data_IF_970096483791
#
_entry.id   IF_970096483791
#
_cell.length_a   1.000
_cell.length_b   1.000
_cell.length_c   1.000
_cell.angle_alpha   90.00
_cell.angle_beta   90.00
_cell.angle_gamma   90.00
#
_symmetry.space_group_name_H-M   'P 1'
#
loop_
_entity.id
_entity.type
_entity.pdbx_description
1 polymer ?
#
# COMPACT_ATOMS: atom_id res chain seq x y z
N UNK A 1 -20.05 -26.78 -2.15
CA UNK A 1 -19.80 -25.33 -3.48
C UNK A 1 -19.70 -23.95 -3.13
N UNK A 2 -18.13 -23.83 -2.50
CA UNK A 2 -17.65 -22.58 -1.98
C UNK A 2 -17.88 -21.45 -2.95
N UNK A 3 -18.30 -20.93 -3.22
CA UNK A 3 -18.18 -19.44 -4.37
C UNK A 3 -17.23 -19.31 -3.62
N UNK A 4 -15.88 -18.72 -4.58
CA UNK A 4 -14.76 -17.62 -4.49
C UNK A 4 -15.35 -16.20 -4.52
N UNK A 5 -15.18 -15.51 -3.37
CA UNK A 5 -15.34 -14.00 -3.60
C UNK A 5 -15.07 -13.63 -4.59
N UNK A 6 -15.01 -12.48 -5.20
CA UNK A 6 -14.02 -11.96 -5.95
C UNK A 6 -12.88 -11.21 -5.24
N UNK A 7 -11.83 -11.31 -5.40
CA UNK A 7 -10.51 -9.99 -4.93
C UNK A 7 -10.91 -8.90 -5.51
N UNK A 8 -11.30 -8.00 -5.41
CA UNK A 8 -11.88 -6.52 -5.65
C UNK A 8 -10.08 -6.05 -6.01
N UNK A 9 -9.75 -6.31 -7.38
CA UNK A 9 -8.57 -5.55 -7.78
C UNK A 9 -8.59 -4.08 -7.34
N UNK A 10 -7.70 -3.19 -6.71
CA UNK A 10 -7.92 -2.21 -6.23
C UNK A 10 -7.03 -1.62 -7.42
N UNK A 11 -7.22 -1.17 -8.81
CA UNK A 11 -7.28 -0.12 -9.79
C UNK A 11 -8.21 1.03 -9.65
N UNK A 12 -8.13 1.82 -8.90
CA UNK A 12 -9.09 2.81 -9.41
C UNK A 12 -8.12 4.01 -10.43
N UNK A 13 -8.43 3.52 -11.20
CA UNK A 13 -8.06 4.46 -12.75
C UNK A 13 -9.47 5.39 -12.50
N UNK A 14 -9.63 6.57 -11.74
CA UNK A 14 -10.58 7.86 -11.83
C UNK A 14 -9.46 8.77 -10.61
N UNK A 15 -9.10 9.82 -11.51
CA UNK A 15 -9.41 10.75 -12.45
C UNK A 15 -9.90 11.97 -11.32
N UNK A 16 -9.68 12.28 -10.45
CA UNK A 16 -9.37 13.39 -9.50
C UNK A 16 -8.81 13.69 -7.83
N UNK A 17 -7.47 14.62 -8.39
CA UNK A 17 -6.50 15.13 -7.15
C UNK A 17 -6.21 13.80 -6.21
N UNK A 18 -4.97 13.17 -6.55
CA UNK A 18 -4.25 13.19 -5.40
C UNK A 18 -3.81 12.75 -3.91
N UNK A 19 -5.07 12.55 -3.74
CA UNK A 19 -5.07 12.15 -1.78
C UNK A 19 -4.67 10.92 -2.16
N UNK A 20 -4.12 10.31 -0.89
CA UNK A 20 -3.39 9.33 -0.45
C UNK A 20 -5.00 8.71 -0.01
N UNK A 21 -5.26 7.10 -0.82
CA UNK A 21 -6.40 6.39 0.00
C UNK A 21 -6.58 6.58 1.69
N UNK A 22 -7.68 6.71 2.15
CA UNK A 22 -7.62 6.42 3.77
C UNK A 22 -7.15 5.07 4.01
N UNK A 23 -7.34 4.00 3.15
CA UNK A 23 -6.60 3.16 4.02
C UNK A 23 -5.14 2.86 3.94
N UNK A 24 -4.43 3.47 2.85
CA UNK A 24 -2.92 3.02 2.66
C UNK A 24 -2.68 4.89 3.97
N UNK A 25 -3.47 5.80 3.56
CA UNK A 25 -2.89 6.29 4.62
C UNK A 25 -2.92 6.58 6.14
N UNK A 26 -3.79 5.26 6.82
CA UNK A 26 -3.73 4.93 8.03
C UNK A 26 -3.40 3.81 8.18
N UNK A 27 -2.13 2.56 7.31
CA UNK A 27 -1.10 1.93 7.61
C UNK A 27 -0.10 2.68 7.77
N UNK A 28 0.46 3.91 6.46
CA UNK A 28 1.61 4.59 6.80
C UNK A 28 1.49 5.15 7.72
N UNK A 29 0.63 5.38 8.35
CA UNK A 29 0.53 6.53 9.67
C UNK A 29 1.17 5.45 10.78
N UNK A 30 0.13 4.09 10.74
CA UNK A 30 0.32 3.02 12.14
C UNK A 30 1.75 2.91 11.61
N UNK A 31 2.30 2.63 10.60
CA UNK A 31 4.04 2.25 10.36
C UNK A 31 4.84 3.34 11.13
N UNK A 32 4.67 4.41 11.03
CA UNK A 32 5.32 5.65 11.25
C UNK A 32 5.31 5.86 12.64
N UNK A 33 3.44 5.83 13.73
CA UNK A 33 3.88 6.25 14.62
C UNK A 33 4.71 4.59 15.62
N UNK A 34 4.62 3.46 14.93
CA UNK A 34 4.98 2.26 16.00
C UNK A 34 6.73 2.15 15.16
N UNK A 35 6.91 3.02 13.98
CA UNK A 35 8.56 3.17 13.68
C UNK A 35 8.98 1.50 13.18
N UNK A 36 7.40 0.96 12.21
CA UNK A 36 7.67 -0.43 11.78
C UNK A 36 7.85 -0.51 10.42
N UNK A 37 8.63 -0.97 9.67
CA UNK A 37 8.09 -1.40 8.32
C UNK A 37 6.91 -1.53 8.27
N UNK A 38 6.36 -0.86 6.67
CA UNK A 38 5.45 -1.30 5.96
C UNK A 38 6.16 -2.17 4.95
N UNK A 39 5.22 -3.35 5.47
CA UNK A 39 5.21 -4.43 4.51
C UNK A 39 4.39 -4.66 3.17
N UNK A 40 4.74 -3.79 1.86
CA UNK A 40 3.72 -3.96 0.88
C UNK A 40 4.09 -4.24 -0.67
N UNK A 41 3.10 -4.43 -1.71
CA UNK A 41 3.69 -5.01 -3.12
C UNK A 41 2.98 -3.16 -4.02
N UNK A 42 2.15 -2.33 -2.85
CA UNK A 42 1.66 -1.26 -3.73
C UNK A 42 2.73 -0.47 -4.30
N UNK A 43 2.45 -0.32 -5.72
CA UNK A 43 3.72 0.38 -6.47
C UNK A 43 3.74 1.60 -6.18
N UNK A 44 2.85 2.10 -5.79
CA UNK A 44 2.60 3.98 -5.57
C UNK A 44 2.96 4.49 -3.94
N UNK A 45 2.99 3.38 -3.16
CA UNK A 45 3.64 3.61 -1.99
C UNK A 45 5.25 3.37 -1.90
N UNK A 46 5.48 2.04 -2.59
CA UNK A 46 7.21 2.19 -2.95
C UNK A 46 8.00 3.11 -3.59
N UNK A 47 7.34 3.47 -4.92
CA UNK A 47 7.73 4.22 -5.32
C UNK A 47 7.76 5.89 -4.92
N UNK A 48 7.23 5.93 -3.72
CA UNK A 48 7.18 7.69 -2.86
C UNK A 48 7.50 7.43 -1.34
N UNK A 49 8.69 6.23 -1.19
CA UNK A 49 9.42 6.03 0.15
C UNK A 49 9.33 7.45 0.80
N UNK A 50 10.10 7.94 0.14
CA UNK A 50 11.05 9.24 0.49
C UNK A 50 10.14 9.81 0.90
N UNK A 51 8.86 10.67 0.17
CA UNK A 51 7.88 11.59 0.67
C UNK A 51 7.09 11.16 1.61
N UNK A 52 6.87 10.12 1.65
CA UNK A 52 5.82 9.16 3.19
C UNK A 52 6.50 9.35 3.72
N UNK A 53 7.63 9.44 4.24
CA UNK A 53 8.81 9.31 5.36
C UNK A 53 8.55 7.56 6.06
N UNK A 54 8.27 6.67 4.96
CA UNK A 54 8.02 5.67 5.81
C UNK A 54 9.29 4.32 5.10
N UNK A 55 9.62 3.71 6.27
CA UNK A 55 10.26 2.33 5.79
C UNK A 55 9.38 1.19 5.50
N UNK A 56 10.19 0.31 3.98
CA UNK A 56 9.17 -0.50 3.44
C UNK A 56 10.00 -1.32 3.18
N UNK A 57 9.85 -2.42 3.16
CA UNK A 57 10.10 -4.20 2.70
C UNK A 57 8.71 -3.95 1.20
N UNK A 58 9.78 -4.16 0.31
CA UNK A 58 9.25 -4.24 -1.07
C UNK A 58 8.48 -6.01 -1.15
N UNK A 59 7.22 -6.01 -1.17
CA UNK A 59 6.96 -7.70 -1.47
C UNK A 59 7.08 -8.20 -2.93
N UNK A 60 7.69 -6.98 -3.90
CA UNK A 60 7.69 -7.50 -5.20
C UNK A 60 9.08 -7.97 -5.43
N UNK A 61 9.89 -7.88 -4.53
CA UNK A 61 11.41 -8.25 -4.46
C UNK A 61 11.65 -9.43 -3.70
N UNK A 62 10.89 -10.06 -3.06
CA UNK A 62 10.59 -11.69 -2.22
C UNK A 62 10.32 -12.35 -3.58
N UNK A 63 11.47 -13.46 -3.86
CA UNK A 63 11.23 -14.32 -4.36
C UNK A 63 11.22 -15.52 -3.80
N UNK A 64 10.53 -16.77 -3.72
CA UNK A 64 10.38 -17.79 -3.08
C UNK A 64 10.82 -19.16 -3.81
#
# INVERSE_FOLDING_TARGET
MLRSLPIQRSQNQHGEHRKLHYFDAFHIATAKHYNLPLVTSDKYIVDNVEKLKVKVIDLRKIQT
#
